data_IF_796466294165
#
_entry.id   IF_796466294165
#
_cell.length_a   1.000
_cell.length_b   1.000
_cell.length_c   1.000
_cell.angle_alpha   90.00
_cell.angle_beta   90.00
_cell.angle_gamma   90.00
#
_symmetry.space_group_name_H-M   'P 1'
#
loop_
_entity.id
_entity.type
_entity.pdbx_description
1 polymer ?
#
# COMPACT_ATOMS: atom_id res chain seq x y z
N UNK A 1 0.32 23.63 -6.77
CA UNK A 1 1.88 23.35 -6.50
C UNK A 1 2.23 22.28 -5.14
N UNK A 2 1.72 20.68 -5.52
CA UNK A 2 2.43 19.90 -5.01
C UNK A 2 2.78 18.38 -6.16
N UNK A 3 3.82 18.92 -6.31
CA UNK A 3 4.62 18.09 -7.52
C UNK A 3 5.98 17.54 -6.39
N UNK A 4 5.54 16.87 -5.79
CA UNK A 4 6.60 16.08 -5.32
C UNK A 4 6.47 14.39 -5.37
N UNK A 5 7.00 13.73 -6.51
CA UNK A 5 6.93 12.18 -6.18
C UNK A 5 7.53 11.66 -5.41
N UNK A 6 6.92 10.44 -4.92
CA UNK A 6 7.14 10.09 -3.49
C UNK A 6 8.32 9.22 -4.00
N UNK A 7 9.09 9.35 -2.92
CA UNK A 7 10.73 8.75 -2.85
C UNK A 7 9.89 7.23 -2.56
N UNK A 8 11.03 6.39 -2.65
CA UNK A 8 11.06 4.87 -1.82
C UNK A 8 10.55 4.97 -1.06
N UNK A 9 11.41 5.69 -0.13
CA UNK A 9 11.74 5.91 1.69
C UNK A 9 10.12 6.53 2.23
N UNK A 10 9.52 7.28 1.17
CA UNK A 10 8.34 7.75 1.68
C UNK A 10 6.94 6.94 1.30
N UNK A 11 7.37 6.44 0.28
CA UNK A 11 5.99 4.89 -0.34
C UNK A 11 6.51 4.06 0.77
N UNK A 12 7.63 3.42 1.46
CA UNK A 12 8.09 2.33 2.74
C UNK A 12 7.15 2.92 3.67
N UNK A 13 6.95 4.20 4.20
CA UNK A 13 6.75 4.75 5.00
C UNK A 13 5.37 4.40 5.29
N UNK A 14 4.13 5.06 3.95
CA UNK A 14 3.33 5.09 3.74
C UNK A 14 2.75 3.84 4.37
N UNK A 15 3.06 3.03 3.04
CA UNK A 15 2.76 1.17 3.72
C UNK A 15 2.99 0.74 5.14
N UNK A 16 3.92 1.21 5.79
CA UNK A 16 3.91 1.18 7.21
C UNK A 16 2.58 1.76 8.01
N UNK A 17 2.17 2.79 7.93
CA UNK A 17 1.47 3.66 8.17
C UNK A 17 0.27 2.79 8.23
N UNK A 18 0.12 2.54 6.84
CA UNK A 18 -1.56 1.62 6.61
C UNK A 18 -1.81 0.60 7.43
N UNK A 19 -0.26 -0.28 7.03
CA UNK A 19 0.14 -1.37 8.14
C UNK A 19 -0.83 -1.36 9.98
N UNK A 20 0.05 -0.01 10.49
CA UNK A 20 -0.16 -0.07 11.70
C UNK A 20 -2.11 0.42 11.85
N UNK A 21 -2.52 0.99 11.23
CA UNK A 21 -4.11 1.34 11.06
C UNK A 21 -4.79 0.18 10.24
N UNK A 22 -4.47 -0.70 10.28
CA UNK A 22 -4.90 -2.61 9.45
C UNK A 22 -4.81 -2.95 11.70
N UNK A 23 -4.10 -2.64 11.60
CA UNK A 23 -3.79 -3.52 13.28
C UNK A 23 -4.32 -2.71 14.64
N UNK A 24 -4.70 -1.72 14.32
CA UNK A 24 -5.75 -0.81 15.02
C UNK A 24 -7.26 -1.20 14.24
N UNK A 25 -7.83 -1.35 13.36
CA UNK A 25 -8.59 -1.89 12.64
C UNK A 25 -9.85 -3.05 12.80
N UNK A 26 -8.83 -4.15 12.70
CA UNK A 26 -8.38 -5.50 13.42
C UNK A 26 -8.70 -5.80 14.87
N UNK A 27 -8.31 -4.98 15.52
CA UNK A 27 -8.54 -4.82 16.98
C UNK A 27 -9.80 -4.91 17.83
N UNK A 28 -10.72 -4.05 16.48
CA UNK A 28 -12.34 -4.20 16.78
C UNK A 28 -12.89 -4.85 16.96
N UNK A 29 -12.08 -6.53 16.02
CA UNK A 29 -13.47 -7.64 15.53
C UNK A 29 -12.68 -8.90 16.53
N UNK A 30 -13.79 -9.56 16.73
CA UNK A 30 -13.62 -10.83 17.14
C UNK A 30 -12.47 -11.65 16.69
N UNK A 31 -11.76 -12.52 17.36
CA UNK A 31 -10.88 -12.97 16.63
C UNK A 31 -10.79 -13.99 15.84
N UNK A 32 -12.30 -14.95 15.85
CA UNK A 32 -12.67 -15.61 14.21
C UNK A 32 -13.38 -15.29 13.76
N UNK A 33 -13.51 -14.03 13.92
CA UNK A 33 -14.56 -13.25 12.66
C UNK A 33 -14.17 -13.31 11.70
N UNK A 34 -14.80 -12.81 10.40
CA UNK A 34 -14.18 -13.02 8.66
C UNK A 34 -13.57 -11.83 8.43
N UNK A 35 -14.29 -10.82 8.97
CA UNK A 35 -13.52 -9.24 9.00
C UNK A 35 -11.76 -9.75 8.95
N UNK A 36 -11.57 -10.23 10.44
CA UNK A 36 -10.45 -10.26 11.18
C UNK A 36 -9.78 -10.52 10.62
N UNK A 37 -9.70 -12.18 10.07
CA UNK A 37 -9.04 -12.75 8.87
C UNK A 37 -8.43 -12.32 7.16
N UNK A 38 -9.85 -11.09 7.18
CA UNK A 38 -9.43 -10.65 5.49
C UNK A 38 -8.44 -9.22 6.49
N UNK A 39 -8.86 -8.61 7.19
CA UNK A 39 -7.38 -7.59 7.26
C UNK A 39 -6.16 -8.12 8.15
N UNK A 40 -6.36 -9.65 8.62
CA UNK A 40 -4.92 -9.95 8.95
C UNK A 40 -4.19 -10.95 7.61
N UNK A 41 -4.95 -11.34 6.41
CA UNK A 41 -4.59 -11.29 5.37
C UNK A 41 -3.68 -10.06 4.47
N UNK A 42 -4.86 -8.98 4.85
CA UNK A 42 -4.30 -7.05 4.27
C UNK A 42 -2.43 -7.31 4.56
N UNK A 43 -2.82 -7.46 6.48
CA UNK A 43 -1.35 -7.37 6.92
C UNK A 43 -0.37 -7.67 6.38
N UNK A 44 -0.88 -8.81 5.57
CA UNK A 44 0.62 -10.04 5.54
C UNK A 44 0.79 -9.39 4.64
N UNK A 45 -0.39 -9.41 3.16
CA UNK A 45 -0.13 -9.08 1.53
C UNK A 45 1.09 -7.92 1.87
N UNK A 46 0.58 -6.47 2.55
CA UNK A 46 1.38 -4.89 2.51
C UNK A 46 2.36 -5.31 3.20
N UNK A 47 2.79 -6.31 4.36
CA UNK A 47 4.11 -6.99 4.59
C UNK A 47 5.17 -7.26 3.91
N UNK A 48 4.64 -8.07 3.30
CA UNK A 48 5.17 -8.22 1.92
C UNK A 48 5.78 -7.86 0.96
N UNK A 49 5.11 -7.07 0.69
CA UNK A 49 5.20 -5.97 -0.47
C UNK A 49 5.79 -4.69 0.32
N UNK A 50 5.83 -4.31 1.25
CA UNK A 50 6.77 -3.38 1.87
C UNK A 50 7.87 -3.70 1.87
N UNK A 51 8.23 -5.01 2.22
CA UNK A 51 9.87 -5.61 2.00
C UNK A 51 10.40 -5.71 1.03
N UNK A 52 9.14 -6.14 -0.37
CA UNK A 52 9.90 -6.46 -1.89
C UNK A 52 9.96 -4.86 -2.46
N UNK A 53 9.30 -4.07 -1.55
CA UNK A 53 10.03 -2.76 -2.00
C UNK A 53 11.38 -2.11 -1.90
N UNK A 54 11.63 -2.24 -0.20
CA UNK A 54 12.73 -1.51 0.37
C UNK A 54 13.92 -2.62 -0.55
N UNK A 55 13.42 -3.76 -0.72
CA UNK A 55 14.71 -4.65 -1.76
C UNK A 55 14.38 -4.60 -3.14
N UNK A 56 14.06 -3.65 -3.57
CA UNK A 56 14.04 -3.55 -5.18
C UNK A 56 15.13 -2.13 -5.56
N UNK A 57 15.31 -1.97 -6.52
CA UNK A 57 16.05 -0.54 -6.99
C UNK A 57 15.16 -0.28 -7.75
N UNK A 58 14.59 0.88 -7.46
CA UNK A 58 13.79 1.87 -8.75
C UNK A 58 15.02 2.58 -9.10
N UNK A 59 14.41 2.90 -10.65
CA UNK A 59 14.77 4.86 -11.17
C UNK A 59 13.75 5.22 -10.84
N UNK A 60 13.87 6.41 -9.75
CA UNK A 60 12.71 7.02 -9.54
C UNK A 60 12.31 8.05 -10.08
N UNK A 61 13.33 8.17 -11.40
CA UNK A 61 13.25 9.26 -12.18
C UNK A 61 12.13 8.64 -13.60
N UNK A 62 11.87 7.28 -13.49
CA UNK A 62 10.98 6.66 -14.95
C UNK A 62 9.52 7.31 -14.20
N UNK A 63 8.79 7.71 -15.32
CA UNK A 63 7.30 7.93 -15.56
C UNK A 63 6.41 6.70 -14.94
N UNK A 64 6.97 5.62 -14.92
CA UNK A 64 6.12 4.31 -14.41
C UNK A 64 6.08 4.30 -12.67
N UNK A 65 6.91 5.14 -12.02
CA UNK A 65 7.24 5.49 -10.57
C UNK A 65 6.29 5.97 -10.03
N UNK A 66 7.01 7.50 -11.38
CA UNK A 66 6.13 8.16 -10.23
C UNK A 66 4.65 8.27 -10.38
N UNK A 67 4.23 7.69 -11.95
CA UNK A 67 2.44 7.33 -11.84
C UNK A 67 2.15 6.70 -10.34
N UNK A 68 2.45 5.02 -10.29
CA UNK A 68 2.29 4.38 -9.19
C UNK A 68 2.38 4.98 -7.99
N UNK A 69 3.59 5.79 -7.50
CA UNK A 69 4.14 6.64 -6.03
C UNK A 69 2.54 7.65 -6.13
N UNK A 70 2.46 8.33 -7.36
CA UNK A 70 0.90 9.11 -6.87
C UNK A 70 -0.41 8.50 -6.68
N UNK A 71 -0.71 7.38 -7.20
CA UNK A 71 -1.24 6.42 -6.96
C UNK A 71 -1.54 5.90 -5.80
N UNK A 72 -0.05 5.32 -5.04
CA UNK A 72 -0.37 4.93 -3.46
C UNK A 72 -0.55 6.54 -2.79
N UNK A 73 -0.12 7.39 -2.71
CA UNK A 73 -0.46 8.60 -2.41
C UNK A 73 -1.97 8.58 -2.03
N UNK A 74 -2.60 8.75 -3.35
CA UNK A 74 -4.03 8.96 -3.56
C UNK A 74 -4.64 8.18 -2.26
N UNK A 75 -4.48 6.65 -2.32
CA UNK A 75 -5.23 5.70 -1.98
C UNK A 75 -4.71 5.50 -0.53
N UNK A 76 -3.53 6.16 0.19
CA UNK A 76 -3.05 6.21 1.76
C UNK A 76 -4.23 6.96 2.18
N UNK A 77 -4.39 8.15 1.27
CA UNK A 77 -5.17 9.19 1.95
C UNK A 77 -6.56 9.01 1.95
N UNK A 78 -6.87 8.15 1.22
CA UNK A 78 -8.37 7.41 0.85
C UNK A 78 -8.49 7.15 1.74
N UNK A 79 -7.72 5.86 2.11
CA UNK A 79 -7.73 4.48 3.49
C UNK A 79 -8.01 5.63 5.04
N UNK A 80 -6.54 6.48 5.09
CA UNK A 80 -6.91 6.78 6.71
C UNK A 80 -8.09 7.86 6.52
N UNK A 81 -9.06 7.94 5.98
CA UNK A 81 -10.37 8.64 6.01
C UNK A 81 -11.46 7.68 6.19
N UNK A 82 -10.82 6.43 5.04
CA UNK A 82 -11.82 5.43 5.47
C UNK A 82 -11.96 4.44 6.76
N UNK A 83 -10.56 4.34 7.19
CA UNK A 83 -10.30 3.48 8.47
C UNK A 83 -10.95 4.39 9.66
N UNK A 84 -10.66 5.07 9.87
CA UNK A 84 -11.75 6.34 10.99
C UNK A 84 -12.83 5.95 11.13
N UNK A 85 -13.67 5.34 9.69
CA UNK A 85 -14.89 5.15 9.97
C UNK A 85 -14.99 3.60 9.61
N UNK A 86 -14.94 2.92 10.78
CA UNK A 86 -15.36 0.96 11.43
C UNK A 86 -16.12 0.65 10.43
N UNK A 87 -17.43 1.73 10.40
CA UNK A 87 -18.58 1.45 9.90
C UNK A 87 -18.44 0.61 7.90
N UNK A 88 -17.55 1.42 7.30
CA UNK A 88 -17.34 1.34 6.05
C UNK A 88 -16.23 0.31 5.78
N UNK A 89 -16.18 -1.05 6.33
CA UNK A 89 -15.30 -2.19 6.20
C UNK A 89 -14.78 -2.43 4.91
N UNK A 90 -16.13 -2.40 4.10
CA UNK A 90 -16.28 -2.59 2.48
C UNK A 90 -15.51 -1.98 1.27
N UNK A 91 -15.27 -0.07 2.28
CA UNK A 91 -14.83 0.39 1.51
C UNK A 91 -13.13 0.27 1.31
N UNK A 92 -12.82 0.16 2.85
CA UNK A 92 -11.77 -0.22 3.64
C UNK A 92 -11.05 -1.43 3.05
N UNK A 93 -11.46 -2.37 2.20
CA UNK A 93 -11.49 -3.69 1.48
C UNK A 93 -11.06 -3.16 0.45
N UNK A 94 -11.30 -2.55 -0.54
CA UNK A 94 -11.94 -2.17 -1.93
C UNK A 94 -9.98 -1.11 -2.00
N UNK A 95 -10.19 0.09 -1.31
CA UNK A 95 -9.35 0.63 -1.10
C UNK A 95 -7.80 -0.21 -1.15
N UNK A 96 -7.74 -1.07 0.14
CA UNK A 96 -6.62 -2.20 0.13
C UNK A 96 -6.25 -3.27 -1.04
N UNK A 97 -7.49 -3.23 -1.79
CA UNK A 97 -6.83 -4.10 -2.64
C UNK A 97 -6.40 -2.66 -3.99
N UNK A 98 -6.86 -1.71 -4.45
CA UNK A 98 -6.31 -0.89 -4.98
C UNK A 98 -4.80 -0.74 -4.59
N UNK A 99 -4.62 -0.51 -3.35
CA UNK A 99 -3.61 0.02 -3.04
C UNK A 99 -2.20 -1.66 -3.24
N UNK A 100 -2.27 -2.72 -3.22
CA UNK A 100 -1.97 -3.50 -3.19
C UNK A 100 -1.62 -4.11 -4.82
N UNK A 101 -2.19 -3.12 -6.06
CA UNK A 101 -2.45 -3.51 -7.29
C UNK A 101 -1.56 -2.68 -7.74
N UNK A 102 -1.39 -1.44 -7.17
CA UNK A 102 -0.88 -0.07 -7.93
C UNK A 102 0.99 -0.90 -7.15
N UNK A 103 1.37 -1.21 -5.66
CA UNK A 103 2.21 -1.75 -5.25
C UNK A 103 2.86 -2.74 -6.68
N UNK A 104 1.89 -3.55 -6.80
CA UNK A 104 2.12 -5.08 -8.22
C UNK A 104 2.84 -3.79 -9.25
N UNK A 105 2.30 -3.14 -9.69
CA UNK A 105 2.50 -2.78 -11.03
C UNK A 105 3.86 -1.77 -10.53
N UNK A 106 4.32 -1.28 -9.34
CA UNK A 106 5.68 -0.79 -8.96
C UNK A 106 6.56 -1.48 -9.18
N UNK A 107 6.45 -2.66 -8.68
CA UNK A 107 7.33 -3.96 -8.46
C UNK A 107 7.44 -4.48 -9.71
N UNK A 108 6.46 -4.25 -10.53
CA UNK A 108 6.73 -5.00 -12.10
C UNK A 108 7.44 -3.60 -12.65
N UNK A 109 7.49 -2.71 -12.50
CA UNK A 109 8.47 -1.61 -13.24
C UNK A 109 10.10 -1.81 -12.79
N UNK A 110 10.39 -2.52 -11.76
CA UNK A 110 11.63 -2.41 -11.26
C UNK A 110 12.27 -3.70 -11.58
N UNK A 111 11.65 -4.62 -11.97
CA UNK A 111 11.39 -6.25 -12.52
C UNK A 111 12.10 -6.21 -13.83
N UNK A 112 11.41 -5.29 -14.55
CA UNK A 112 12.00 -4.87 -16.04
C UNK A 112 13.05 -4.08 -15.96
N UNK A 113 13.42 -2.98 -15.53
CA UNK A 113 14.76 -2.01 -15.31
C UNK A 113 15.97 -3.06 -15.03
N UNK A 114 15.65 -4.13 -14.41
CA UNK A 114 17.10 -5.03 -14.37
C UNK A 114 16.79 -5.96 -15.52
N UNK A 115 16.07 -6.22 -16.36
CA UNK A 115 16.70 -6.98 -17.78
C UNK A 115 17.30 -6.22 -18.78
N UNK A 116 17.12 -5.27 -18.94
CA UNK A 116 17.72 -4.04 -19.46
C UNK A 116 19.35 -3.60 -19.71
N UNK A 117 19.31 -4.09 -18.73
CA UNK A 117 21.26 -4.13 -18.34
C UNK A 117 22.12 -5.62 -18.61
#
# INVERSE_FOLDING_TARGET
>A
MFDQDLSRLDLIRVIGDIITEIDVARGSFPKESPERKEFDAWRRDLDAKQHALADAVFDEGMAAYQSASADIDTIARDMADAIADVNNTAQTFEDLARLASAIDDLLGCAASAVKAV
#
